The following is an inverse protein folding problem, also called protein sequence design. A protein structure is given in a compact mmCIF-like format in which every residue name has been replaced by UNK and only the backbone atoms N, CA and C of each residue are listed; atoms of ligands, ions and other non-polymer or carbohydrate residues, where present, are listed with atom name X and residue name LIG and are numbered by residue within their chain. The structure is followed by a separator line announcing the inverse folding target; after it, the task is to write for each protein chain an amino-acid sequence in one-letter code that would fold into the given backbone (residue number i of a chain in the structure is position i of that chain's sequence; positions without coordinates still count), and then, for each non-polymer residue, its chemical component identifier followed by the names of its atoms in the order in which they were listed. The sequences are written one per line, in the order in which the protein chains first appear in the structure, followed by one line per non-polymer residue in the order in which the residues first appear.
data_IF_890907586332
#
_entry.id   IF_890907586332
#
_cell.length_a   1.000
_cell.length_b   1.000
_cell.length_c   1.000
_cell.angle_alpha   90.00
_cell.angle_beta   90.00
_cell.angle_gamma   90.00
#
_symmetry.space_group_name_H-M   'P 1'
#
loop_
_entity.id
_entity.type
_entity.pdbx_description
1 polymer ?
#
# COMPACT_ATOMS: atom_id res chain seq x y z
N UNK A 1 -21.81 -21.10 -6.79
CA UNK A 1 -20.91 -19.94 -6.80
C UNK A 1 -19.12 -20.30 -6.94
N UNK A 2 -18.33 -19.63 -7.56
CA UNK A 2 -17.21 -20.37 -8.31
C UNK A 2 -16.28 -19.57 -7.75
N UNK A 3 -15.26 -20.19 -7.10
CA UNK A 3 -14.22 -19.21 -6.28
C UNK A 3 -12.89 -19.44 -7.45
N UNK A 4 -12.44 -18.70 -8.00
CA UNK A 4 -11.07 -18.68 -8.87
C UNK A 4 -10.03 -19.05 -8.21
N UNK A 5 -9.58 -19.86 -8.00
CA UNK A 5 -8.07 -20.07 -7.34
C UNK A 5 -8.28 -20.03 -5.47
N UNK A 6 -9.74 -20.16 -5.06
CA UNK A 6 -9.88 -19.90 -3.75
C UNK A 6 -10.16 -19.00 -3.31
N UNK A 7 -10.11 -19.03 -1.67
CA UNK A 7 -10.32 -17.70 -0.84
C UNK A 7 -9.10 -17.61 0.05
N UNK A 8 -8.19 -16.57 0.29
CA UNK A 8 -7.47 -16.71 1.21
C UNK A 8 -7.59 -15.09 1.96
N UNK A 9 -7.74 -15.67 3.45
CA UNK A 9 -7.65 -14.65 4.65
C UNK A 9 -6.23 -14.41 5.05
N UNK A 10 -6.02 -12.56 5.05
CA UNK A 10 -4.61 -12.24 5.59
C UNK A 10 -4.61 -11.08 6.10
N UNK A 11 -3.98 -11.15 7.02
CA UNK A 11 -3.43 -9.48 7.64
C UNK A 11 -2.18 -8.87 6.78
N UNK A 12 -2.28 -7.84 6.59
CA UNK A 12 -1.66 -6.92 5.97
C UNK A 12 -1.63 -5.85 7.12
N UNK A 13 -0.14 -4.96 6.78
CA UNK A 13 0.46 -3.57 7.31
C UNK A 13 0.10 -2.44 6.15
N UNK A 14 0.10 -1.80 5.84
CA UNK A 14 -0.03 -0.39 5.14
C UNK A 14 0.70 0.78 5.67
N UNK A 15 1.54 1.39 5.30
CA UNK A 15 2.09 2.71 5.30
C UNK A 15 1.62 3.70 4.41
N UNK A 16 1.50 5.05 5.02
CA UNK A 16 0.91 6.15 4.56
C UNK A 16 2.28 6.82 4.85
N UNK A 17 3.31 6.58 3.69
CA UNK A 17 4.81 7.80 3.81
C UNK A 17 3.94 8.98 3.36
N UNK A 18 4.62 9.99 4.34
CA UNK A 18 4.17 11.39 3.61
C UNK A 18 5.43 12.08 3.65
N UNK A 19 5.49 12.66 2.29
CA UNK A 19 7.05 13.69 2.40
C UNK A 19 6.78 15.06 3.46
N UNK A 20 7.59 15.93 3.18
CA UNK A 20 7.35 17.53 3.77
C UNK A 20 6.60 17.91 3.53
N UNK A 21 5.72 18.22 2.18
CA UNK A 21 4.71 18.61 1.82
C UNK A 21 3.58 18.18 2.37
N UNK A 22 3.49 16.96 3.07
CA UNK A 22 2.45 15.83 3.54
C UNK A 22 1.32 15.23 2.28
N UNK A 23 2.46 15.11 1.05
CA UNK A 23 1.87 14.27 0.45
C UNK A 23 2.20 12.98 0.45
N UNK A 24 0.91 11.62 -0.06
CA UNK A 24 1.32 10.61 0.56
C UNK A 24 2.06 9.81 -1.10
N UNK A 25 2.92 8.93 -0.96
CA UNK A 25 3.45 7.78 -1.54
C UNK A 25 2.34 6.77 -2.18
N UNK A 26 2.19 6.37 -3.21
CA UNK A 26 1.50 5.73 -3.68
C UNK A 26 1.74 5.06 -5.01
N UNK A 27 2.14 3.56 -5.04
CA UNK A 27 2.45 3.19 -6.12
C UNK A 27 1.75 2.62 -6.98
N UNK A 28 1.93 2.43 -8.52
CA UNK A 28 0.75 2.13 -9.28
C UNK A 28 1.12 0.92 -10.10
N UNK A 29 -0.23 -0.05 -9.95
CA UNK A 29 -0.02 -0.59 -10.45
C UNK A 29 -1.61 -1.70 -11.38
N UNK A 30 -1.46 -3.09 -11.52
CA UNK A 30 -2.74 -3.53 -11.45
C UNK A 30 -2.58 -5.17 -11.17
N UNK A 31 -3.67 -5.98 -11.27
CA UNK A 31 -4.18 -7.28 -10.77
C UNK A 31 -3.31 -8.04 -12.27
N UNK A 32 -2.73 -8.68 -11.58
CA UNK A 32 -1.78 -10.03 -13.25
C UNK A 32 -3.22 -10.50 -13.99
N UNK A 33 -3.70 -10.88 -12.85
CA UNK A 33 -5.34 -11.46 -14.13
C UNK A 33 -6.44 -10.28 -14.86
N UNK A 34 -5.89 -8.97 -14.78
CA UNK A 34 -6.55 -8.10 -15.13
C UNK A 34 -5.84 -6.68 -15.56
N UNK A 35 -4.97 -7.22 -16.49
CA UNK A 35 -3.61 -6.16 -16.38
C UNK A 35 -4.35 -4.60 -17.04
N UNK A 36 -5.18 -4.56 -18.03
CA UNK A 36 -5.97 -3.47 -18.07
C UNK A 36 -6.90 -2.76 -16.83
N UNK A 37 -6.89 -3.47 -15.99
CA UNK A 37 -7.95 -2.33 -14.27
C UNK A 37 -6.41 -2.01 -13.71
N UNK A 38 -6.10 -0.70 -13.95
CA UNK A 38 -4.92 -0.13 -13.06
C UNK A 38 -5.57 0.60 -12.00
N UNK A 39 -4.41 0.73 -10.95
CA UNK A 39 -4.80 1.71 -9.83
C UNK A 39 -4.12 1.48 -9.20
N UNK A 40 -4.04 3.42 -8.33
CA UNK A 40 -2.55 3.50 -7.22
C UNK A 40 -3.38 3.08 -6.13
N UNK A 41 -2.08 2.52 -5.22
CA UNK A 41 -2.76 2.12 -3.61
C UNK A 41 -1.63 2.46 -3.18
N UNK A 42 -1.22 2.35 -1.40
CA UNK A 42 -0.72 2.55 -0.34
C UNK A 42 0.38 1.61 -0.54
N UNK A 43 1.74 2.09 -0.25
CA UNK A 43 2.91 1.12 0.15
C UNK A 43 2.22 -0.14 1.34
N UNK A 44 2.95 -1.04 1.18
CA UNK A 44 2.61 -2.01 2.32
C UNK A 44 2.15 -3.46 1.53
N UNK A 45 1.70 -4.32 2.50
CA UNK A 45 1.08 -5.30 1.85
C UNK A 45 1.27 -7.14 2.95
N UNK A 46 0.67 -7.70 3.04
CA UNK A 46 1.04 -8.81 3.93
C UNK A 46 1.86 -9.62 4.76
N UNK A 47 1.42 -9.71 6.25
CA UNK A 47 2.56 -10.33 6.67
C UNK A 47 3.22 -11.75 6.47
N UNK A 48 4.05 -12.08 6.84
CA UNK A 48 4.61 -12.98 6.53
C UNK A 48 5.05 -13.81 8.07
N UNK A 49 4.97 -14.87 7.93
CA UNK A 49 5.02 -16.29 9.30
C UNK A 49 5.71 -15.55 10.42
N UNK A 50 4.94 -15.44 11.14
CA UNK A 50 5.48 -14.56 12.41
C UNK A 50 6.11 -13.24 12.67
N UNK A 51 5.97 -12.63 11.58
CA UNK A 51 6.02 -10.89 11.22
C UNK A 51 4.71 -10.56 12.26
N UNK A 52 5.41 -9.04 13.20
CA UNK A 52 4.53 -8.83 13.73
C UNK A 52 3.83 -7.14 12.45
N UNK A 53 2.84 -6.40 12.92
CA UNK A 53 2.26 -5.24 12.21
C UNK A 53 3.78 -4.47 11.63
N UNK A 54 4.15 -4.03 12.78
CA UNK A 54 5.33 -3.06 12.44
C UNK A 54 6.32 -3.84 11.96
N UNK A 55 6.30 -5.08 12.00
CA UNK A 55 7.79 -5.51 11.43
C UNK A 55 7.29 -5.63 9.85
N UNK A 56 6.12 -6.21 9.45
CA UNK A 56 5.44 -5.99 7.89
C UNK A 56 5.71 -4.83 7.84
N UNK A 57 5.37 -3.61 8.32
CA UNK A 57 5.50 -2.32 7.46
C UNK A 57 6.86 -1.78 7.38
N UNK A 58 7.87 -1.94 8.54
CA UNK A 58 9.14 -1.77 7.67
C UNK A 58 9.78 -2.75 6.95
N UNK A 59 9.81 -3.63 7.25
CA UNK A 59 9.88 -4.33 5.92
C UNK A 59 9.34 -4.29 4.16
N UNK A 60 7.81 -3.93 4.06
CA UNK A 60 7.57 -3.61 3.16
C UNK A 60 7.91 -2.58 2.38
N UNK A 61 8.21 -0.89 3.40
CA UNK A 61 8.53 0.43 3.20
C UNK A 61 9.55 0.16 2.91
N UNK A 62 10.49 -0.52 2.83
CA UNK A 62 12.02 -1.18 2.38
C UNK A 62 11.72 -1.42 0.91
N UNK A 63 11.26 -2.99 1.19
CA UNK A 63 10.93 -3.63 -0.26
C UNK A 63 10.63 -2.97 -1.32
N UNK A 64 9.33 -2.06 -1.43
CA UNK A 64 8.75 -1.46 -2.27
C UNK A 64 9.18 0.17 -2.58
N UNK A 65 10.09 1.03 -1.68
CA UNK A 65 10.19 2.08 -1.95
C UNK A 65 12.10 2.69 -1.85
N UNK A 66 12.66 1.61 -1.04
CA UNK A 66 14.22 1.78 -0.80
C UNK A 66 14.81 1.98 0.24
N UNK A 67 13.31 2.90 0.89
CA UNK A 67 13.55 3.71 2.38
C UNK A 67 13.78 2.45 3.44
N UNK A 68 14.15 3.06 4.37
CA UNK A 68 14.43 2.39 5.98
C UNK A 68 13.42 3.25 6.98
N UNK A 69 13.08 2.76 7.68
CA UNK A 69 12.49 3.28 9.27
C UNK A 69 12.76 2.12 10.04
N UNK A 70 12.99 2.82 11.69
CA UNK A 70 12.80 2.05 12.50
C UNK A 70 11.06 1.65 12.84
N UNK A 71 10.82 0.56 13.48
CA UNK A 71 9.60 0.52 13.97
C UNK A 71 9.37 1.68 15.03
N UNK A 72 9.96 2.53 16.14
CA UNK A 72 9.73 3.39 16.22
C UNK A 72 9.62 4.76 15.56
N UNK A 73 9.92 4.68 14.09
CA UNK A 73 9.41 5.81 13.26
C UNK A 73 7.81 5.35 12.66
N UNK A 74 7.53 4.75 13.27
CA UNK A 74 6.08 4.53 12.87
C UNK A 74 4.68 4.64 13.51
N UNK A 75 4.23 5.79 13.51
CA UNK A 75 2.98 6.01 14.11
C UNK A 75 1.68 5.02 13.64
N UNK A 76 0.87 4.51 14.76
CA UNK A 76 -0.12 3.62 14.70
C UNK A 76 -0.60 2.75 15.24
N UNK A 77 -1.25 1.60 14.98
CA UNK A 77 -2.33 1.65 13.46
C UNK A 77 -3.11 2.84 13.97
N UNK A 78 -3.54 3.64 12.94
CA UNK A 78 -4.35 4.77 12.93
C UNK A 78 -5.70 3.98 12.40
N UNK A 79 -5.73 3.57 11.54
CA UNK A 79 -6.99 3.21 11.21
C UNK A 79 -6.64 1.04 10.72
N UNK A 80 -7.83 0.52 11.04
CA UNK A 80 -7.54 -0.71 10.79
C UNK A 80 -8.80 -1.09 10.08
N UNK A 81 -8.95 -1.74 8.71
CA UNK A 81 -10.72 -2.52 8.15
C UNK A 81 -10.05 -3.59 7.44
N UNK A 82 -11.30 -4.11 7.04
CA UNK A 82 -10.84 -5.31 6.22
C UNK A 82 -11.79 -5.20 4.75
N UNK A 83 -10.69 -5.28 3.85
CA UNK A 83 -11.32 -5.37 2.57
C UNK A 83 -11.47 -6.75 2.19
N UNK A 84 -12.08 -6.54 0.35
CA UNK A 84 -12.26 -8.02 -0.36
C UNK A 84 -12.16 -8.05 -0.97
N UNK A 85 -11.26 -8.43 -2.26
CA UNK A 85 -10.63 -8.31 -3.66
C UNK A 85 -10.09 -9.53 -4.30
N UNK A 86 -10.36 -9.36 -5.56
CA UNK A 86 -9.35 -10.35 -6.33
C UNK A 86 -8.27 -9.76 -7.05
N UNK A 87 -7.07 -11.19 -6.39
CA UNK A 87 -5.88 -10.86 -7.29
C UNK A 87 -5.20 -11.73 -7.44
N UNK A 88 -4.89 -11.90 -8.84
CA UNK A 88 -4.06 -13.10 -9.73
C UNK A 88 -4.71 -14.31 -9.32
N UNK A 89 -6.11 -14.40 -9.49
CA UNK A 89 -6.65 -15.56 -9.64
C UNK A 89 -7.11 -16.11 -8.59
N UNK A 90 -6.88 -15.52 -7.33
CA UNK A 90 -7.59 -15.52 -5.78
C UNK A 90 -8.50 -14.65 -5.17
N UNK A 91 -9.52 -15.12 -4.63
CA UNK A 91 -10.09 -14.11 -4.22
C UNK A 91 -9.60 -13.98 -2.56
N UNK A 92 -8.97 -12.63 -2.10
CA UNK A 92 -8.41 -12.22 -0.66
C UNK A 92 -9.85 -11.55 0.06
N UNK A 93 -9.48 -12.30 1.55
CA UNK A 93 -10.30 -11.25 2.73
C UNK A 93 -9.15 -10.81 3.36
N UNK A 94 -8.97 -9.40 3.61
CA UNK A 94 -7.47 -9.04 4.16
C UNK A 94 -8.10 -7.87 5.05
N UNK A 95 -7.59 -7.96 6.62
CA UNK A 95 -7.73 -7.12 7.74
C UNK A 95 -5.98 -6.00 7.21
N UNK A 96 -6.43 -5.25 7.25
CA UNK A 96 -5.22 -4.24 6.86
C UNK A 96 -5.09 -3.08 8.23
N UNK A 97 -3.92 -2.72 8.77
CA UNK A 97 -3.72 -1.98 9.85
C UNK A 97 -2.69 -0.92 8.73
N UNK A 98 -3.08 0.55 8.91
CA UNK A 98 -2.29 1.58 8.39
C UNK A 98 -1.67 2.47 9.34
N UNK A 99 -0.32 2.71 8.97
CA UNK A 99 0.66 3.19 9.94
C UNK A 99 1.10 4.65 9.09
N UNK A 100 1.38 5.64 9.54
CA UNK A 100 2.10 6.55 9.46
C UNK A 100 3.85 6.67 9.40
N UNK A 101 4.28 7.53 8.20
CA UNK A 101 6.19 7.64 8.69
C UNK A 101 5.67 8.62 7.55
N UNK A 102 6.81 9.53 8.19
CA UNK A 102 7.35 10.86 7.58
C UNK A 102 8.79 10.56 6.75
N UNK A 103 8.99 10.50 5.74
CA UNK A 103 10.25 10.17 4.83
C UNK A 103 11.07 11.53 4.52
N UNK A 104 12.49 11.81 5.39
CA UNK A 104 12.96 12.75 4.99
C UNK A 104 13.57 12.63 3.53
N UNK A 105 13.74 11.36 3.05
CA UNK A 105 14.40 11.31 1.42
C UNK A 105 12.80 10.71 0.63
N UNK A 106 12.81 11.80 -0.26
CA UNK A 106 11.92 11.35 -1.12
C UNK A 106 12.18 10.84 -2.47
N UNK A 107 13.12 10.57 -2.86
CA UNK A 107 13.93 9.27 -3.64
C UNK A 107 13.32 7.93 -3.75
N UNK A 108 12.82 7.48 -4.76
CA UNK A 108 11.95 5.83 -4.48
C UNK A 108 12.71 5.03 -5.40
N UNK A 109 13.11 3.88 -5.16
CA UNK A 109 14.05 2.68 -5.60
C UNK A 109 13.00 1.58 -5.40
N UNK A 110 12.29 0.94 -7.06
CA UNK A 110 11.16 0.09 -6.89
C UNK A 110 11.95 -1.38 -7.29
N UNK A 111 13.63 -0.98 -7.05
CA UNK A 111 14.34 -2.32 -7.83
C UNK A 111 14.15 -3.77 -7.00
N UNK A 112 13.53 -3.06 -5.84
CA UNK A 112 13.52 -4.71 -4.43
C UNK A 112 12.08 -5.03 -4.73
N UNK A 113 11.41 -4.93 -5.74
CA UNK A 113 10.39 -5.27 -5.69
C UNK A 113 10.59 -6.95 -5.98
N UNK A 114 9.94 -7.92 -5.57
CA UNK A 114 9.58 -9.15 -6.02
C UNK A 114 9.08 -9.70 -7.62
N UNK A 115 9.26 -10.84 -7.92
CA UNK A 115 9.25 -11.14 -9.14
C UNK A 115 7.97 -10.48 -9.42
N UNK A 116 6.42 -11.14 -8.77
CA UNK A 116 5.29 -10.57 -9.09
C UNK A 116 5.34 -9.16 -9.03
N UNK A 117 5.88 -8.37 -7.99
CA UNK A 117 5.16 -7.01 -8.65
C UNK A 117 6.51 -6.41 -9.16
N UNK A 118 7.23 -6.56 -9.67
CA UNK A 118 8.22 -6.05 -10.48
C UNK A 118 7.19 -6.39 -12.39
N UNK A 119 6.35 -6.98 -12.08
CA UNK A 119 5.30 -7.65 -13.70
C UNK A 119 4.25 -6.82 -13.10
N UNK A 120 3.77 -6.33 -12.51
CA UNK A 120 2.65 -5.14 -11.97
C UNK A 120 2.67 -3.94 -11.37
N UNK A 121 3.56 -3.37 -10.94
CA UNK A 121 4.06 -1.99 -10.77
C UNK A 121 4.73 -1.64 -11.15
N UNK A 122 4.47 0.18 -12.19
CA UNK A 122 5.01 0.33 -12.98
C UNK A 122 5.68 1.91 -12.40
N UNK A 123 4.94 2.69 -11.33
CA UNK A 123 5.03 3.93 -11.13
C UNK A 123 4.98 4.09 -9.55
N UNK A 124 5.92 4.94 -9.04
CA UNK A 124 5.53 5.20 -7.71
C UNK A 124 5.30 6.99 -7.95
N UNK A 125 4.42 7.24 -7.08
CA UNK A 125 4.05 9.38 -7.22
C UNK A 125 3.35 9.70 -5.63
N UNK A 126 3.95 10.94 -5.18
CA UNK A 126 3.47 11.38 -4.27
C UNK A 126 2.26 12.33 -4.59
N UNK A 127 1.17 12.40 -3.81
CA UNK A 127 -0.32 12.89 -3.97
C UNK A 127 -0.26 13.28 -3.25
N UNK A 128 -0.62 14.78 -3.50
CA UNK A 128 -1.41 15.20 -2.62
C UNK A 128 -3.14 15.03 -2.54
N UNK A 129 -4.17 15.09 -0.73
CA UNK A 129 -4.80 14.93 -0.62
C UNK A 129 -5.93 15.66 -1.75
N UNK A 130 -5.95 17.07 -1.92
CA UNK A 130 -6.04 17.88 -3.25
C UNK A 130 -6.15 17.16 -4.78
N UNK A 131 -5.10 16.37 -4.83
CA UNK A 131 -4.87 15.92 -6.08
C UNK A 131 -5.09 14.46 -6.51
N UNK A 132 -5.55 13.96 -5.16
CA UNK A 132 -6.67 12.62 -5.54
C UNK A 132 -7.66 12.76 -5.28
N UNK A 133 -8.59 14.15 -4.94
CA UNK A 133 -10.02 14.22 -4.72
C UNK A 133 -10.21 14.51 -6.78
N UNK A 134 -9.65 15.20 -7.19
CA UNK A 134 -9.80 15.68 -8.56
C UNK A 134 -9.04 14.72 -9.59
N UNK A 135 -8.31 13.40 -9.34
CA UNK A 135 -7.73 12.45 -10.66
C UNK A 135 -8.82 11.87 -10.79
N UNK A 136 -8.72 11.28 -12.23
CA UNK A 136 -9.66 9.92 -12.83
C UNK A 136 -9.86 8.98 -12.21
N UNK A 137 -8.12 8.31 -11.74
CA UNK A 137 -7.72 7.69 -11.99
C UNK A 137 -8.16 6.60 -10.60
N UNK A 138 -8.23 5.62 -10.55
CA UNK A 138 -8.47 4.51 -9.35
C UNK A 138 -7.46 4.59 -8.24
N UNK A 139 -8.23 4.55 -7.12
CA UNK A 139 -7.12 4.57 -5.83
C UNK A 139 -8.02 4.22 -4.93
N UNK A 140 -6.67 3.26 -4.12
CA UNK A 140 -7.23 2.89 -2.80
C UNK A 140 -6.20 2.97 -1.76
N UNK A 141 -6.97 3.54 -0.61
CA UNK A 141 -8.59 3.22 -0.14
C UNK A 141 -8.98 4.35 -0.91
N UNK A 142 -10.36 4.48 -1.37
CA UNK A 142 -11.09 5.29 -1.80
C UNK A 142 -11.99 6.48 -0.94
N UNK A 143 -11.06 6.62 0.74
CA UNK A 143 -11.27 7.74 1.45
C UNK A 143 -9.38 8.16 1.75
N UNK A 144 -8.86 7.96 0.76
CA UNK A 144 -7.80 8.22 1.20
C UNK A 144 -7.17 9.90 1.56
N UNK A 145 -7.67 10.57 0.83
CA UNK A 145 -7.77 12.36 1.24
C UNK A 145 -8.32 12.47 2.32
N UNK A 146 -9.39 11.93 3.02
CA UNK A 146 -10.12 12.63 4.10
C UNK A 146 -9.27 11.70 5.61
N UNK A 147 -8.71 10.22 5.02
CA UNK A 147 -7.64 9.92 5.67
C UNK A 147 -6.54 10.73 6.21
N UNK A 148 -5.46 11.03 4.68
CA UNK A 148 -4.54 12.53 4.80
C UNK A 148 -4.48 13.36 5.55
N UNK A 149 -5.74 14.19 6.24
CA UNK A 149 -6.57 14.98 6.29
C UNK A 149 -6.27 14.78 7.74
N UNK A 150 -6.23 13.97 8.22
CA UNK A 150 -6.70 13.48 9.58
C UNK A 150 -5.24 12.77 10.12
N UNK A 151 -4.56 12.65 9.29
CA UNK A 151 -3.05 12.45 9.90
C UNK A 151 -1.87 13.58 9.85
N UNK A 152 -2.14 14.05 8.82
CA UNK A 152 -1.40 14.67 8.64
C UNK A 152 -1.26 16.10 9.93
#
# INVERSE_FOLDING_TARGET
MTHVGGHIDRRAARVLLLDPAGRVLMLHGWDPARPEHTYWFTVGGGLEPGESLLEAAVREAFEETGLRFAAADLIGPVRTDTVSFPFDGHWYSQEQSFFVARAADTQIDLSRLNDVEQGCIDEARWWSAAALETTNDRFYPPDLPDLLRAVA
#
